data_IF_036265946487
#
_entry.id   IF_036265946487
#
_cell.length_a   1.000
_cell.length_b   1.000
_cell.length_c   1.000
_cell.angle_alpha   90.00
_cell.angle_beta   90.00
_cell.angle_gamma   90.00
#
_symmetry.space_group_name_H-M   'P 1'
#
loop_
_entity.id
_entity.type
_entity.pdbx_description
1 polymer ?
#
# COMPACT_ATOMS: atom_id res chain seq x y z
N UNK A 1 3.57 15.64 29.66
CA UNK A 1 2.69 15.73 28.23
C UNK A 1 4.06 15.23 27.43
N UNK A 2 3.94 13.71 26.94
CA UNK A 2 4.97 13.53 25.83
C UNK A 2 4.69 13.99 25.13
N UNK A 3 5.37 14.91 23.71
CA UNK A 3 5.32 15.43 22.74
C UNK A 3 4.68 13.92 22.22
N UNK A 4 3.94 13.99 21.49
CA UNK A 4 3.12 13.02 20.34
C UNK A 4 4.18 13.07 19.48
N UNK A 5 5.45 11.99 19.45
CA UNK A 5 6.74 11.69 18.57
C UNK A 5 5.93 11.32 16.91
N UNK A 6 5.66 12.83 16.24
CA UNK A 6 5.00 12.80 15.01
C UNK A 6 6.09 13.43 14.04
N UNK A 7 7.59 13.42 14.26
CA UNK A 7 8.66 14.25 14.06
C UNK A 7 9.34 12.91 13.09
N UNK A 8 9.71 11.31 13.44
CA UNK A 8 10.70 10.56 13.19
C UNK A 8 9.77 9.50 11.82
N UNK A 9 10.37 9.65 10.61
CA UNK A 9 10.10 8.31 9.61
C UNK A 9 10.36 6.93 10.84
N UNK A 10 9.17 6.63 10.94
CA UNK A 10 9.05 5.16 11.49
C UNK A 10 9.21 3.99 10.36
N UNK A 11 10.28 3.31 10.48
CA UNK A 11 10.42 1.81 9.92
C UNK A 11 9.23 1.36 9.93
N UNK A 12 8.45 1.36 11.01
CA UNK A 12 7.02 0.57 10.97
C UNK A 12 6.22 0.79 9.87
N UNK A 13 6.17 2.13 9.66
CA UNK A 13 5.26 2.37 8.89
C UNK A 13 5.53 1.66 7.03
N UNK A 14 6.90 1.54 7.17
CA UNK A 14 7.18 0.71 5.58
C UNK A 14 7.14 -0.52 5.67
N UNK A 15 7.52 -1.25 6.83
CA UNK A 15 7.26 -2.55 7.31
C UNK A 15 5.50 -2.77 6.91
N UNK A 16 5.21 -2.07 7.90
CA UNK A 16 3.14 -2.52 7.66
C UNK A 16 2.76 -2.45 5.86
N UNK A 17 3.00 -1.25 5.33
CA UNK A 17 2.97 -1.22 3.93
C UNK A 17 3.70 -2.54 3.17
N UNK A 18 4.82 -3.00 3.16
CA UNK A 18 5.32 -4.30 2.78
C UNK A 18 4.62 -5.64 3.23
N UNK A 19 4.00 -5.65 4.49
CA UNK A 19 3.23 -6.89 5.07
C UNK A 19 1.71 -6.41 4.43
N UNK A 20 0.90 -5.44 3.96
CA UNK A 20 0.29 -5.25 3.19
C UNK A 20 0.09 -5.68 1.50
N UNK A 21 1.27 -4.91 0.91
CA UNK A 21 1.68 -5.43 -0.28
C UNK A 21 1.86 -7.35 -0.58
N UNK A 22 2.31 -7.53 0.38
CA UNK A 22 2.49 -9.53 1.00
C UNK A 22 1.24 -10.16 0.80
N UNK A 23 0.12 -9.53 1.86
CA UNK A 23 -1.07 -9.58 1.79
C UNK A 23 -2.10 -9.78 0.77
N UNK A 24 -2.15 -8.57 -0.29
CA UNK A 24 -2.64 -8.40 -1.12
C UNK A 24 -2.24 -9.31 -2.40
N UNK A 25 -0.77 -9.73 -2.54
CA UNK A 25 -0.58 -10.72 -3.34
C UNK A 25 -1.06 -12.00 -3.04
N UNK A 26 -0.78 -12.71 -1.91
CA UNK A 26 -1.37 -13.80 -1.69
C UNK A 26 -2.97 -14.07 -1.66
N UNK A 27 -3.87 -12.72 -1.57
CA UNK A 27 -5.29 -12.59 -0.90
C UNK A 27 -5.93 -13.47 -2.58
N UNK A 28 -5.93 -13.50 -3.56
CA UNK A 28 -6.82 -14.40 -4.66
C UNK A 28 -6.34 -16.00 -4.11
N UNK A 29 -5.27 -16.42 -4.08
CA UNK A 29 -5.19 -17.43 -3.98
C UNK A 29 -5.96 -17.89 -2.57
N UNK A 30 -5.77 -17.35 -1.70
CA UNK A 30 -6.11 -17.32 0.06
C UNK A 30 -8.04 -17.65 -0.32
N UNK A 31 -8.34 -16.96 -1.29
CA UNK A 31 -9.87 -17.25 -1.37
C UNK A 31 -10.43 -18.05 -2.46
N UNK A 32 -9.36 -18.80 -3.16
CA UNK A 32 -10.02 -19.67 -3.96
C UNK A 32 -9.92 -19.31 -5.49
N UNK A 33 -9.96 -17.76 -6.02
CA UNK A 33 -9.56 -17.10 -6.88
C UNK A 33 -8.70 -17.35 -8.04
N UNK A 34 -9.08 -18.24 -9.36
CA UNK A 34 -8.16 -18.58 -10.51
C UNK A 34 -8.67 -18.48 -11.89
N UNK A 35 -9.99 -18.33 -11.75
CA UNK A 35 -10.41 -18.28 -12.74
C UNK A 35 -10.33 -17.15 -13.99
N UNK A 36 -9.78 -15.58 -12.92
CA UNK A 36 -9.69 -14.19 -13.48
C UNK A 36 -8.04 -13.92 -13.76
N UNK A 37 -7.33 -14.84 -14.81
CA UNK A 37 -6.13 -14.64 -14.78
C UNK A 37 -5.28 -13.13 -14.85
N UNK A 38 -6.21 -12.30 -15.76
CA UNK A 38 -5.17 -10.84 -15.75
C UNK A 38 -5.55 -10.16 -14.12
N UNK A 39 -6.73 -10.26 -13.57
CA UNK A 39 -6.86 -9.65 -12.51
C UNK A 39 -5.92 -9.83 -11.37
N UNK A 40 -5.77 -11.39 -11.53
CA UNK A 40 -4.73 -12.12 -10.45
C UNK A 40 -3.51 -11.64 -10.60
N UNK A 41 -2.76 -11.31 -12.38
CA UNK A 41 -1.44 -10.83 -12.59
C UNK A 41 -1.62 -9.03 -12.29
N UNK A 42 -2.21 -8.38 -12.23
CA UNK A 42 -2.25 -7.01 -12.39
C UNK A 42 -2.31 -6.74 -10.50
N UNK A 43 -3.06 -8.06 -9.81
CA UNK A 43 -2.89 -7.84 -8.19
C UNK A 43 -1.73 -7.97 -7.88
N UNK A 44 -0.96 -8.76 -8.41
CA UNK A 44 0.15 -9.57 -7.89
C UNK A 44 1.61 -8.41 -7.66
N UNK A 45 0.69 -7.91 -9.41
CA UNK A 45 2.19 -6.70 -9.27
C UNK A 45 2.13 -5.11 -8.98
N UNK A 46 0.74 -5.40 -8.42
CA UNK A 46 0.38 -4.07 -7.84
C UNK A 46 1.00 -4.60 -5.95
N UNK A 47 0.62 -5.53 -5.73
CA UNK A 47 1.36 -5.57 -4.46
C UNK A 47 2.36 -6.09 -4.49
N UNK A 48 3.37 -6.66 -5.46
CA UNK A 48 4.97 -6.38 -5.65
C UNK A 48 5.11 -5.27 -5.75
N UNK A 49 4.98 -4.38 -6.35
CA UNK A 49 5.29 -3.09 -6.26
C UNK A 49 5.33 -1.97 -4.99
N UNK A 50 4.08 -2.84 -4.55
CA UNK A 50 4.07 -2.08 -3.13
C UNK A 50 5.11 -2.53 -1.97
N UNK A 51 5.67 -3.79 -2.34
CA UNK A 51 6.22 -4.54 -1.41
C UNK A 51 8.03 -3.89 -1.65
N UNK A 52 7.96 -3.69 -3.20
CA UNK A 52 9.43 -3.48 -3.53
C UNK A 52 9.28 -2.08 -2.96
N UNK A 53 8.91 -0.54 -3.14
CA UNK A 53 8.56 0.32 -3.27
C UNK A 53 8.94 0.74 -1.51
N UNK A 54 8.07 0.52 -0.65
CA UNK A 54 8.07 0.14 0.90
C UNK A 54 9.71 -0.15 1.54
N UNK A 55 10.22 -1.56 0.65
CA UNK A 55 11.79 -1.46 0.71
C UNK A 55 12.94 -1.28 -0.10
N UNK A 56 12.60 -0.10 -0.87
CA UNK A 56 13.34 0.63 -1.29
C UNK A 56 13.54 2.08 -0.70
N UNK A 57 12.54 2.44 0.19
CA UNK A 57 12.30 3.42 1.29
C UNK A 57 13.45 3.19 2.73
N UNK A 58 13.64 1.99 2.79
CA UNK A 58 14.36 1.74 3.82
C UNK A 58 16.27 2.10 3.27
N UNK A 59 16.83 2.49 2.48
CA UNK A 59 17.84 2.50 1.76
C UNK A 59 17.96 4.12 1.24
N UNK A 60 16.44 4.65 0.46
CA UNK A 60 16.63 5.90 -0.14
C UNK A 60 15.22 6.68 -0.10
N UNK A 61 15.42 7.28 0.93
CA UNK A 61 14.04 8.05 1.55
C UNK A 61 13.73 9.39 -0.28
N UNK A 62 12.88 8.67 -0.90
CA UNK A 62 12.43 9.41 -1.78
C UNK A 62 10.80 9.75 -1.83
N UNK A 63 10.40 11.25 -1.74
CA UNK A 63 9.05 11.40 -2.17
C UNK A 63 8.49 10.78 -2.92
N UNK A 64 8.81 10.28 -4.08
CA UNK A 64 8.00 9.88 -5.47
C UNK A 64 7.63 8.22 -5.45
N UNK A 65 8.14 7.46 -4.01
CA UNK A 65 8.14 6.62 -3.20
C UNK A 65 6.90 6.20 -2.80
N UNK A 66 6.72 6.95 -2.01
CA UNK A 66 5.16 7.24 -0.68
C UNK A 66 3.68 7.87 -2.00
N UNK A 67 4.31 8.74 -3.18
CA UNK A 67 3.23 8.85 -4.19
C UNK A 67 2.97 7.49 -4.66
N UNK A 68 3.34 7.17 -5.26
CA UNK A 68 3.47 5.37 -6.17
C UNK A 68 2.92 4.85 -5.17
N UNK A 69 2.62 4.42 -3.83
CA UNK A 69 2.51 3.60 -2.76
C UNK A 69 0.74 4.17 -2.68
N UNK A 70 0.64 5.19 -2.65
CA UNK A 70 -0.57 6.39 -2.68
C UNK A 70 -1.56 5.80 -3.69
N UNK A 71 -0.84 5.54 -4.84
CA UNK A 71 -1.67 5.34 -6.19
C UNK A 71 -1.89 3.51 -5.97
N UNK A 72 -0.86 3.04 -5.53
CA UNK A 72 -1.35 1.48 -5.60
C UNK A 72 -2.48 1.13 -4.75
N UNK A 73 -2.52 1.77 -3.58
CA UNK A 73 -3.36 1.43 -2.42
C UNK A 73 -4.98 1.68 -2.99
N UNK A 74 -4.66 3.21 -3.91
CA UNK A 74 -6.03 3.72 -4.42
C UNK A 74 -6.61 2.53 -5.84
N UNK A 75 -5.51 2.42 -6.45
CA UNK A 75 -5.39 1.01 -7.13
C UNK A 75 -6.42 -0.27 -6.96
N UNK A 76 -5.99 -0.47 -5.53
CA UNK A 76 -6.07 -1.64 -5.19
C UNK A 76 -7.91 -1.43 -4.66
N UNK A 77 -8.38 -0.11 -4.15
CA UNK A 77 -9.37 -0.28 -3.96
C UNK A 77 -10.46 0.34 -5.41
N UNK A 78 -10.10 0.73 -6.55
CA UNK A 78 -10.82 0.65 -7.95
C UNK A 78 -10.59 -0.34 -8.29
N UNK A 79 -9.72 -1.35 -8.46
CA UNK A 79 -9.75 -2.40 -9.11
C UNK A 79 -11.12 -3.76 -9.27
N UNK A 80 -11.63 -3.68 -7.93
CA UNK A 80 -13.00 -4.71 -8.27
C UNK A 80 -14.10 -4.07 -8.95
N UNK A 81 -13.27 -3.12 -9.19
CA UNK A 81 -14.64 -2.34 -10.07
C UNK A 81 -14.64 -2.12 -11.61
N UNK A 82 -12.74 -2.14 -11.85
CA UNK A 82 -12.80 -2.66 -13.57
C UNK A 82 -12.83 -3.88 -13.49
N UNK A 83 -12.32 -4.94 -13.11
CA UNK A 83 -12.42 -6.66 -13.20
C UNK A 83 -13.58 -7.19 -12.83
N UNK A 84 -14.49 -6.34 -12.34
CA UNK A 84 -15.76 -6.79 -11.73
C UNK A 84 -15.92 -7.51 -10.88
N UNK A 85 -14.94 -7.99 -10.18
CA UNK A 85 -15.21 -9.31 -9.06
C UNK A 85 -15.90 -8.83 -8.03
N UNK A 86 -16.65 -9.74 -7.04
CA UNK A 86 -17.14 -9.23 -6.01
C UNK A 86 -16.82 -10.12 -4.64
N UNK A 87 -17.62 -10.16 -3.66
CA UNK A 87 -17.09 -10.90 -2.39
C UNK A 87 -16.43 -10.94 -1.72
N UNK A 88 -15.55 -11.96 -1.00
CA UNK A 88 -14.79 -11.68 0.32
C UNK A 88 -13.59 -11.15 -0.04
N UNK A 89 -12.99 -11.39 -1.55
CA UNK A 89 -11.87 -11.11 -2.49
C UNK A 89 -11.77 -9.33 -2.57
N UNK A 90 -13.20 -9.08 -2.96
CA UNK A 90 -13.20 -7.78 -3.08
C UNK A 90 -12.98 -6.56 -1.86
N UNK A 91 -14.16 -6.92 -1.04
CA UNK A 91 -13.60 -6.70 0.73
C UNK A 91 -12.65 -6.22 1.30
N UNK A 92 -11.49 -7.53 0.83
CA UNK A 92 -10.60 -7.68 1.08
C UNK A 92 -9.20 -6.33 0.44
N UNK A 93 -9.80 -6.49 -1.19
CA UNK A 93 -8.75 -5.90 -1.46
C UNK A 93 -9.27 -4.23 -1.34
N UNK A 94 -10.23 -3.75 -0.91
CA UNK A 94 -10.55 -2.33 -0.68
C UNK A 94 -9.78 -2.26 0.73
N UNK A 95 -9.99 -3.30 1.61
CA UNK A 95 -9.35 -2.66 3.04
C UNK A 95 -8.34 -2.97 3.14
N UNK A 96 -7.32 -3.47 2.66
CA UNK A 96 -5.89 -3.30 2.09
C UNK A 96 -5.89 -2.24 1.56
N UNK A 97 -6.29 -1.79 0.15
CA UNK A 97 -6.19 -0.80 -0.64
C UNK A 97 -6.46 0.73 0.21
N UNK A 98 -7.22 0.40 1.02
CA UNK A 98 -7.27 1.44 2.44
C UNK A 98 -6.15 1.63 2.98
N UNK A 99 -6.42 1.15 3.55
CA UNK A 99 -4.85 0.82 4.83
C UNK A 99 -3.33 0.95 4.07
N UNK A 100 -2.94 0.66 2.46
CA UNK A 100 -1.91 1.35 2.45
C UNK A 100 -1.72 2.51 1.80
N UNK A 101 -3.24 3.30 1.31
CA UNK A 101 -3.28 4.45 0.87
C UNK A 101 -3.37 5.87 2.28
N UNK A 102 -3.84 5.03 2.91
CA UNK A 102 -3.65 5.79 4.64
C UNK A 102 -2.04 6.05 5.09
N UNK A 103 -1.57 4.73 5.33
CA UNK A 103 0.32 4.90 5.23
C UNK A 103 0.54 5.67 4.35
N UNK A 104 0.74 5.85 3.46
CA UNK A 104 1.26 6.40 2.46
C UNK A 104 1.15 8.06 2.46
N UNK A 105 0.13 8.60 2.69
CA UNK A 105 -0.86 9.39 2.78
C UNK A 105 -0.51 10.27 4.40
N UNK A 106 -0.33 9.62 5.22
CA UNK A 106 0.37 9.72 6.58
C UNK A 106 2.28 10.05 6.24
N UNK A 107 2.94 9.52 5.79
CA UNK A 107 4.34 9.27 5.23
C UNK A 107 4.28 10.69 4.65
N UNK A 108 3.40 10.44 3.30
CA UNK A 108 3.53 12.44 2.48
C UNK A 108 3.14 13.62 3.62
N UNK A 109 2.57 13.19 4.14
CA UNK A 109 2.28 14.45 5.34
C UNK A 109 2.87 14.52 6.24
N UNK A 110 4.40 13.34 7.03
CA UNK A 110 5.02 13.46 7.83
C UNK A 110 6.06 14.15 7.11
N UNK A 111 6.64 13.49 5.85
CA UNK A 111 7.70 14.28 5.13
C UNK A 111 7.65 16.08 4.84
N UNK A 112 6.14 16.07 4.41
CA UNK A 112 6.00 17.67 3.86
C UNK A 112 6.29 18.57 5.04
N UNK A 113 6.23 17.88 6.33
CA UNK A 113 5.87 18.86 7.86
C UNK A 113 7.85 18.58 8.28
N UNK A 114 8.43 18.01 7.87
CA UNK A 114 9.65 18.25 8.16
C UNK A 114 10.69 19.02 7.32
N UNK A 115 10.46 19.15 5.98
CA UNK A 115 10.24 19.80 4.89
C UNK A 115 10.32 21.68 5.07
N UNK A 116 9.51 22.05 6.16
CA UNK A 116 8.74 22.86 6.61
C UNK A 116 9.79 23.74 8.06
N UNK A 117 10.68 22.58 8.97
CA UNK A 117 11.31 23.20 9.51
C UNK A 117 12.92 23.42 9.76
N UNK A 118 12.82 23.15 8.03
CA UNK A 118 14.52 23.20 7.56
C UNK A 118 14.77 24.54 7.08
#
# INVERSE_FOLDING_TARGET
MEPLGLTTHRRWEDIVSMILGAAIIVSPMWFGVTDMPTMMAVTALVGAAIVVLSGLEQIFLRRWEEILLLFGGVWMVVQPFVFEYGGALRNWHIGLGIAVAVLAALELWQDRNRSLEA
#
